data_IF_317205740403
#
_entry.id   IF_317205740403
#
_cell.length_a   1.000
_cell.length_b   1.000
_cell.length_c   1.000
_cell.angle_alpha   90.00
_cell.angle_beta   90.00
_cell.angle_gamma   90.00
#
_symmetry.space_group_name_H-M   'P 1'
#
loop_
_entity.id
_entity.type
_entity.pdbx_description
1 polymer ?
#
# COMPACT_ATOMS: atom_id res chain seq x y z
N UNK A 1 18.30 -45.66 33.95
CA UNK A 1 18.08 -45.37 32.92
C UNK A 1 17.14 -44.04 32.31
N UNK A 2 17.70 -43.22 32.20
CA UNK A 2 16.82 -42.40 31.46
C UNK A 2 17.19 -41.60 30.28
N UNK A 3 15.85 -41.63 29.32
CA UNK A 3 16.19 -41.20 27.99
C UNK A 3 15.12 -40.36 27.59
N UNK A 4 14.63 -39.28 27.93
CA UNK A 4 14.86 -37.80 27.57
C UNK A 4 13.45 -37.93 26.55
N UNK A 5 13.29 -36.66 27.35
CA UNK A 5 11.63 -36.02 26.51
C UNK A 5 12.30 -34.77 25.90
N UNK A 6 13.27 -34.95 24.94
CA UNK A 6 14.06 -33.50 24.36
C UNK A 6 13.88 -33.18 22.52
N UNK A 7 13.22 -34.24 22.07
CA UNK A 7 12.67 -34.42 20.60
C UNK A 7 11.79 -33.28 19.78
N UNK A 8 10.41 -32.71 21.10
CA UNK A 8 9.02 -32.18 20.40
C UNK A 8 9.04 -30.48 20.64
N UNK A 9 10.00 -29.77 21.35
CA UNK A 9 10.46 -28.51 21.57
C UNK A 9 11.56 -27.97 20.63
N UNK A 10 12.56 -28.74 19.88
CA UNK A 10 13.07 -28.37 19.20
C UNK A 10 12.94 -28.42 17.45
N UNK A 11 11.86 -28.54 17.39
CA UNK A 11 11.08 -28.36 16.12
C UNK A 11 10.42 -27.17 15.71
N UNK A 12 10.23 -26.19 16.85
CA UNK A 12 9.78 -24.72 16.87
C UNK A 12 10.75 -23.86 17.36
N UNK A 13 12.04 -24.69 17.97
CA UNK A 13 13.15 -23.80 17.70
C UNK A 13 14.13 -23.61 16.59
N UNK A 14 14.32 -24.43 15.97
CA UNK A 14 15.01 -24.65 14.57
C UNK A 14 14.34 -24.19 13.33
N UNK A 15 13.26 -23.20 13.63
CA UNK A 15 13.01 -21.75 12.95
C UNK A 15 13.91 -20.82 13.34
N UNK A 16 14.99 -20.62 14.05
CA UNK A 16 15.78 -19.66 14.48
C UNK A 16 16.82 -19.23 14.65
N UNK A 17 17.45 -20.86 13.74
CA UNK A 17 18.97 -20.73 13.62
C UNK A 17 18.94 -22.09 12.58
N UNK A 18 19.43 -21.12 10.92
CA UNK A 18 20.18 -21.66 10.20
C UNK A 18 18.15 -22.45 8.97
N UNK A 19 18.01 -20.95 8.37
CA UNK A 19 17.60 -21.40 7.40
C UNK A 19 18.37 -20.62 6.14
N UNK A 20 18.45 -21.22 5.50
CA UNK A 20 19.20 -20.70 4.03
C UNK A 20 18.60 -19.89 3.00
N UNK A 21 18.89 -18.95 2.82
CA UNK A 21 18.41 -17.89 1.49
C UNK A 21 17.91 -18.65 0.15
N UNK A 22 16.34 -19.09 0.88
CA UNK A 22 15.63 -19.36 -0.72
C UNK A 22 14.11 -19.64 -0.01
N UNK A 23 13.53 -18.98 0.35
CA UNK A 23 11.98 -19.11 0.21
C UNK A 23 10.80 -18.08 0.87
N UNK A 24 10.00 -17.55 -0.05
CA UNK A 24 9.12 -16.63 0.11
C UNK A 24 8.02 -17.01 1.25
N UNK A 25 8.24 -18.67 1.59
CA UNK A 25 7.56 -18.95 2.63
C UNK A 25 8.00 -18.35 3.58
N UNK A 26 9.49 -18.01 3.62
CA UNK A 26 10.12 -17.58 5.03
C UNK A 26 9.50 -16.40 5.68
N UNK A 27 9.13 -15.42 4.92
CA UNK A 27 8.19 -14.18 5.96
C UNK A 27 7.29 -14.03 6.26
N UNK A 28 6.47 -14.97 5.40
CA UNK A 28 5.15 -15.08 5.70
C UNK A 28 4.98 -15.68 7.13
N UNK A 29 5.77 -17.24 7.35
CA UNK A 29 6.05 -18.25 8.13
C UNK A 29 6.69 -17.19 9.51
N UNK A 30 7.36 -15.89 9.32
CA UNK A 30 8.07 -15.16 10.34
C UNK A 30 6.93 -14.47 11.06
N UNK A 31 6.26 -13.79 10.15
CA UNK A 31 5.29 -12.89 10.65
C UNK A 31 4.13 -13.93 11.42
N UNK A 32 3.49 -14.93 11.00
CA UNK A 32 2.55 -15.75 11.61
C UNK A 32 3.34 -17.32 13.03
N UNK A 33 4.81 -16.05 13.19
CA UNK A 33 5.05 -17.25 14.85
C UNK A 33 5.55 -15.80 14.94
N UNK A 34 5.90 -14.66 14.83
CA UNK A 34 5.80 -13.64 15.70
C UNK A 34 4.16 -13.34 16.25
N UNK A 35 3.55 -13.56 15.65
CA UNK A 35 1.53 -13.28 16.44
C UNK A 35 1.63 -14.59 17.19
N UNK A 36 2.04 -15.92 16.74
CA UNK A 36 1.53 -16.62 17.67
C UNK A 36 1.93 -16.62 18.87
N UNK A 37 3.77 -16.00 18.93
CA UNK A 37 4.25 -15.50 20.00
C UNK A 37 3.82 -14.70 20.72
N UNK A 38 3.33 -13.47 20.16
CA UNK A 38 2.75 -12.92 21.03
C UNK A 38 1.33 -13.09 21.67
N UNK A 39 0.14 -13.93 21.17
CA UNK A 39 -1.05 -14.57 21.28
C UNK A 39 -0.35 -15.53 22.84
N UNK A 40 0.77 -16.19 22.42
CA UNK A 40 0.48 -17.13 24.04
C UNK A 40 1.50 -16.28 24.82
N UNK A 41 2.22 -15.17 24.77
CA UNK A 41 2.55 -14.72 25.65
C UNK A 41 1.17 -13.76 26.61
N UNK A 42 0.58 -13.10 25.97
CA UNK A 42 -1.05 -12.69 26.64
C UNK A 42 -1.80 -13.99 27.63
N UNK A 43 -1.93 -14.97 26.61
CA UNK A 43 -2.95 -16.24 26.90
C UNK A 43 -2.96 -17.48 26.72
N UNK A 44 -1.83 -18.58 27.68
CA UNK A 44 -1.09 -19.60 26.49
C UNK A 44 -2.41 -20.26 26.25
N UNK A 45 -3.09 -20.36 27.07
CA UNK A 45 -4.42 -21.26 26.85
C UNK A 45 -5.26 -21.03 25.93
N UNK A 46 -5.87 -19.47 25.80
CA UNK A 46 -6.80 -19.45 24.57
C UNK A 46 -5.97 -19.38 23.43
N UNK A 47 -4.72 -18.45 23.32
CA UNK A 47 -4.03 -19.10 22.17
C UNK A 47 -3.33 -20.06 21.70
N UNK A 48 -3.39 -21.96 22.11
CA UNK A 48 -3.17 -22.63 21.83
C UNK A 48 -4.40 -22.99 20.83
N UNK A 49 -6.13 -22.69 21.56
CA UNK A 49 -7.11 -22.74 20.70
C UNK A 49 -7.29 -22.09 19.70
N UNK A 50 -6.72 -20.95 19.68
CA UNK A 50 -6.72 -20.33 18.31
C UNK A 50 -5.43 -20.79 17.02
N UNK A 51 -4.94 -21.45 17.73
CA UNK A 51 -3.55 -22.12 16.84
C UNK A 51 -3.79 -23.76 16.09
N UNK A 52 -4.99 -23.81 17.17
CA UNK A 52 -5.57 -25.79 16.56
C UNK A 52 -6.25 -25.57 15.27
N UNK A 53 -7.80 -24.19 15.77
CA UNK A 53 -8.38 -23.80 14.29
C UNK A 53 -7.74 -23.10 13.08
N UNK A 54 -6.73 -22.75 13.57
CA UNK A 54 -6.22 -21.93 12.51
C UNK A 54 -5.43 -23.04 11.41
N UNK A 55 -4.92 -24.14 11.70
CA UNK A 55 -3.75 -25.20 11.42
C UNK A 55 -5.13 -26.15 10.61
N UNK A 56 -6.43 -26.03 11.28
CA UNK A 56 -7.70 -26.54 10.96
C UNK A 56 -8.21 -26.27 9.61
N UNK A 57 -8.62 -24.70 9.71
CA UNK A 57 -8.56 -24.06 8.62
C UNK A 57 -7.60 -23.35 7.44
N UNK A 58 -6.09 -23.92 7.50
CA UNK A 58 -5.27 -24.05 6.47
C UNK A 58 -5.51 -25.17 6.01
N UNK A 59 -5.70 -26.49 6.42
CA UNK A 59 -5.51 -27.74 5.85
C UNK A 59 -6.77 -28.05 5.02
N UNK A 60 -7.86 -27.15 5.53
CA UNK A 60 -8.90 -27.28 4.68
C UNK A 60 -9.23 -26.60 3.29
N UNK A 61 -9.04 -25.12 3.29
CA UNK A 61 -8.52 -24.26 2.27
C UNK A 61 -7.66 -24.59 1.53
N UNK A 62 -6.50 -25.41 1.31
CA UNK A 62 -5.94 -26.03 0.60
C UNK A 62 -6.44 -27.60 -0.52
N UNK A 63 -7.34 -27.95 0.33
CA UNK A 63 -7.97 -29.44 -0.70
C UNK A 63 -9.39 -29.08 -1.12
N UNK A 64 -9.42 -27.89 -1.22
CA UNK A 64 -11.19 -28.03 -1.73
C UNK A 64 -10.96 -26.66 -2.87
N UNK A 65 -10.79 -25.93 -3.23
CA UNK A 65 -10.34 -25.02 -3.92
C UNK A 65 -11.18 -25.05 -5.53
N UNK A 66 -11.15 -26.76 -5.60
CA UNK A 66 -11.21 -27.33 -7.26
C UNK A 66 -13.13 -28.46 -7.40
N UNK A 67 -13.43 -27.95 -6.23
CA UNK A 67 -14.77 -28.78 -5.90
C UNK A 67 -15.29 -28.22 -6.54
N UNK A 68 -16.99 -28.80 -7.31
CA UNK A 68 -17.77 -28.66 -7.72
C UNK A 68 -19.20 -28.72 -6.88
N UNK A 69 -19.82 -27.78 -6.24
CA UNK A 69 -21.02 -27.56 -5.26
C UNK A 69 -22.58 -27.98 -6.00
N UNK A 70 -23.04 -29.28 -5.55
CA UNK A 70 -24.49 -29.34 -5.75
C UNK A 70 -25.77 -29.06 -5.45
N UNK A 71 -24.94 -27.88 -3.90
CA UNK A 71 -26.38 -27.22 -3.25
C UNK A 71 -25.32 -26.12 -2.40
N UNK A 72 -26.59 -25.22 -1.93
CA UNK A 72 -26.20 -24.51 -0.81
C UNK A 72 -25.25 -24.98 0.41
N UNK A 73 -25.89 -26.19 0.87
CA UNK A 73 -25.57 -26.90 2.43
C UNK A 73 -24.03 -27.13 1.55
N UNK A 74 -24.16 -27.83 0.54
CA UNK A 74 -22.72 -28.35 0.27
C UNK A 74 -21.75 -27.36 0.20
N UNK A 75 -21.93 -26.74 -0.02
CA UNK A 75 -21.09 -25.29 -0.58
C UNK A 75 -20.76 -24.39 0.94
N UNK A 76 -21.64 -24.37 1.46
CA UNK A 76 -21.45 -23.62 3.68
C UNK A 76 -20.51 -24.41 3.87
N UNK A 77 -20.47 -26.19 3.88
CA UNK A 77 -19.82 -26.82 4.75
C UNK A 77 -18.04 -26.67 4.38
N UNK A 78 -17.98 -26.19 3.35
CA UNK A 78 -16.53 -25.61 2.65
C UNK A 78 -16.36 -24.35 3.08
N UNK A 79 -17.19 -23.32 2.35
CA UNK A 79 -17.08 -21.82 3.00
C UNK A 79 -16.87 -21.20 4.41
N UNK A 80 -17.58 -22.22 5.11
CA UNK A 80 -17.39 -21.53 6.78
C UNK A 80 -16.14 -21.87 7.35
N UNK A 81 -15.47 -22.46 6.60
CA UNK A 81 -14.12 -23.02 6.98
C UNK A 81 -12.64 -22.39 6.20
N UNK A 82 -13.32 -22.31 4.61
CA UNK A 82 -12.35 -21.01 4.19
C UNK A 82 -12.29 -19.92 4.29
N UNK A 83 -13.56 -19.15 4.51
CA UNK A 83 -13.45 -17.70 5.46
C UNK A 83 -13.08 -17.59 6.28
N UNK A 84 -13.34 -18.88 7.40
CA UNK A 84 -12.41 -18.67 8.66
C UNK A 84 -13.10 -18.16 9.37
N UNK A 85 -14.70 -18.01 9.68
CA UNK A 85 -15.55 -18.39 10.58
C UNK A 85 -15.09 -18.74 11.87
N UNK A 86 -14.65 -19.76 12.16
CA UNK A 86 -14.31 -20.74 13.01
C UNK A 86 -13.11 -19.77 13.70
N UNK A 87 -12.35 -19.45 12.90
CA UNK A 87 -11.15 -18.74 13.80
C UNK A 87 -11.33 -17.51 13.61
N UNK A 88 -12.14 -16.83 13.35
CA UNK A 88 -12.86 -14.94 13.72
C UNK A 88 -13.45 -15.18 15.04
N UNK A 89 -13.98 -16.52 15.44
CA UNK A 89 -15.20 -16.78 16.73
C UNK A 89 -14.15 -17.12 17.83
N UNK A 90 -12.88 -17.90 17.06
CA UNK A 90 -11.43 -18.10 18.48
C UNK A 90 -11.09 -16.80 18.95
N UNK A 91 -10.48 -16.13 17.37
CA UNK A 91 -10.14 -14.77 18.00
C UNK A 91 -11.12 -14.38 19.09
N UNK A 92 -12.54 -13.81 18.67
CA UNK A 92 -13.11 -13.37 19.32
C UNK A 92 -13.15 -13.51 20.68
N UNK A 93 -13.14 -15.07 21.50
CA UNK A 93 -13.03 -16.03 22.76
C UNK A 93 -11.70 -15.59 23.26
N UNK A 94 -10.82 -15.80 22.73
CA UNK A 94 -9.63 -14.55 23.16
C UNK A 94 -9.35 -12.98 23.64
N UNK A 95 -10.12 -11.95 22.92
CA UNK A 95 -10.13 -10.81 22.61
C UNK A 95 -11.52 -10.72 24.31
N UNK A 96 -12.12 -11.17 24.47
CA UNK A 96 -12.93 -11.11 25.24
C UNK A 96 -12.24 -12.21 26.67
N UNK A 97 -11.04 -12.74 27.16
CA UNK A 97 -10.56 -12.93 27.69
C UNK A 97 -11.50 -14.67 27.99
N UNK A 98 -11.84 -15.07 27.01
CA UNK A 98 -13.20 -16.17 27.59
C UNK A 98 -12.32 -17.54 27.03
N UNK A 99 -12.73 -18.73 27.85
CA UNK A 99 -12.73 -19.98 27.27
C UNK A 99 -13.88 -20.94 27.82
N UNK A 100 -14.53 -21.48 26.44
CA UNK A 100 -15.78 -22.42 26.17
C UNK A 100 -15.21 -23.79 26.66
N UNK A 101 -16.26 -24.44 27.71
CA UNK A 101 -15.53 -26.04 27.82
C UNK A 101 -16.36 -26.63 26.61
N UNK A 102 -15.51 -28.00 26.47
CA UNK A 102 -16.11 -28.87 24.87
C UNK A 102 -17.50 -29.16 25.29
N UNK A 103 -18.33 -28.99 26.37
CA UNK A 103 -19.42 -29.45 26.65
C UNK A 103 -20.10 -28.25 25.64
N UNK A 104 -19.58 -27.04 26.17
CA UNK A 104 -20.60 -25.64 25.74
C UNK A 104 -20.10 -24.91 24.30
N UNK A 105 -18.95 -26.04 24.13
CA UNK A 105 -18.62 -26.17 22.47
C UNK A 105 -19.97 -26.92 21.47
N UNK A 106 -20.01 -27.77 22.14
CA UNK A 106 -21.06 -28.86 21.68
C UNK A 106 -22.53 -28.48 21.87
N UNK A 107 -22.69 -27.56 23.07
CA UNK A 107 -23.96 -26.66 23.10
C UNK A 107 -24.19 -26.01 21.97
N UNK A 108 -22.95 -25.24 21.72
CA UNK A 108 -23.37 -23.94 20.37
C UNK A 108 -23.31 -24.51 19.32
N UNK A 109 -22.75 -26.08 18.71
CA UNK A 109 -22.80 -26.36 17.21
C UNK A 109 -24.02 -26.19 16.65
N UNK A 110 -24.93 -26.06 16.96
CA UNK A 110 -26.02 -26.03 16.01
C UNK A 110 -26.93 -24.67 15.97
N UNK A 111 -25.88 -23.65 17.01
CA UNK A 111 -26.27 -22.18 17.00
C UNK A 111 -25.27 -21.11 15.95
N UNK A 112 -24.20 -22.24 16.48
CA UNK A 112 -23.28 -21.56 15.08
C UNK A 112 -23.18 -21.21 14.13
N UNK A 113 -23.48 -22.71 13.50
CA UNK A 113 -23.38 -23.01 11.81
C UNK A 113 -24.52 -21.49 11.29
N UNK A 114 -25.48 -21.30 11.66
CA UNK A 114 -26.50 -20.56 10.88
C UNK A 114 -25.66 -18.69 10.64
N UNK A 115 -25.12 -18.61 12.41
CA UNK A 115 -24.17 -17.37 12.19
C UNK A 115 -23.20 -17.46 11.41
N UNK A 116 -22.37 -18.22 11.41
CA UNK A 116 -20.74 -18.55 9.82
C UNK A 116 -22.03 -18.36 8.54
N UNK A 117 -22.84 -19.01 8.14
CA UNK A 117 -23.91 -19.38 7.09
C UNK A 117 -24.47 -18.00 6.65
N UNK A 118 -24.26 -16.78 7.31
CA UNK A 118 -24.87 -15.79 7.32
C UNK A 118 -23.64 -14.14 6.78
N UNK A 119 -22.24 -15.15 7.16
CA UNK A 119 -21.13 -13.85 6.95
C UNK A 119 -20.74 -14.05 5.14
N UNK A 120 -21.25 -13.65 4.23
CA UNK A 120 -20.70 -13.33 3.28
C UNK A 120 -19.84 -12.19 2.73
N UNK A 121 -19.23 -12.83 1.75
CA UNK A 121 -18.06 -11.49 1.46
C UNK A 121 -18.96 -11.14 -0.32
N UNK A 122 -18.89 -9.97 -0.36
CA UNK A 122 -19.64 -9.47 -1.98
C UNK A 122 -17.88 -9.96 -2.35
N UNK A 123 -18.94 -10.17 -4.07
CA UNK A 123 -18.14 -10.92 -4.89
C UNK A 123 -16.88 -10.23 -5.23
N UNK A 124 -15.77 -11.42 -5.62
CA UNK A 124 -14.45 -10.98 -6.53
C UNK A 124 -14.58 -10.40 -7.68
N UNK A 125 -14.04 -9.28 -8.56
CA UNK A 125 -14.48 -9.04 -9.89
C UNK A 125 -14.41 -10.29 -10.84
N UNK A 126 -15.39 -10.03 -11.87
CA UNK A 126 -15.44 -11.19 -12.74
C UNK A 126 -14.16 -11.07 -13.69
N UNK A 127 -13.37 -12.30 -13.46
CA UNK A 127 -11.88 -12.51 -14.21
C UNK A 127 -11.15 -14.17 -13.73
N UNK A 128 -11.68 -14.51 -12.85
CA UNK A 128 -11.33 -15.63 -12.41
C UNK A 128 -12.06 -17.15 -13.61
N UNK A 129 -11.28 -17.98 -14.03
CA UNK A 129 -12.18 -18.83 -14.81
C UNK A 129 -12.78 -19.74 -14.04
N UNK A 130 -12.95 -19.88 -12.93
CA UNK A 130 -14.39 -20.43 -12.23
C UNK A 130 -14.54 -19.80 -10.73
N UNK A 131 -14.89 -18.71 -10.49
CA UNK A 131 -15.03 -17.87 -8.87
C UNK A 131 -16.15 -18.67 -8.39
N UNK A 132 -14.75 -19.18 -6.93
CA UNK A 132 -16.25 -20.27 -6.11
C UNK A 132 -16.40 -19.01 -5.18
N UNK A 133 -17.75 -18.62 -5.88
CA UNK A 133 -18.70 -17.54 -4.68
C UNK A 133 -20.64 -18.36 -4.66
N UNK A 134 -20.77 -17.80 -3.94
CA UNK A 134 -22.14 -17.57 -3.70
C UNK A 134 -23.21 -17.57 -4.69
N UNK A 135 -22.87 -15.97 -5.38
CA UNK A 135 -23.43 -15.60 -6.36
C UNK A 135 -23.27 -16.10 -7.93
N UNK A 136 -21.88 -16.83 -8.20
CA UNK A 136 -22.07 -17.76 -9.43
C UNK A 136 -22.29 -19.14 -9.33
N UNK A 137 -22.59 -19.48 -7.87
CA UNK A 137 -23.44 -20.95 -7.76
C UNK A 137 -24.30 -20.93 -8.20
N UNK A 138 -25.48 -19.80 -7.67
CA UNK A 138 -26.65 -19.35 -7.57
C UNK A 138 -27.31 -19.34 -9.35
N UNK A 139 -26.15 -18.25 -9.82
CA UNK A 139 -26.57 -18.18 -11.58
C UNK A 139 -26.17 -20.02 -12.32
N UNK A 140 -25.54 -20.75 -11.91
CA UNK A 140 -25.45 -21.91 -12.11
C UNK A 140 -26.71 -22.94 -11.92
N UNK A 141 -26.98 -22.80 -10.46
CA UNK A 141 -27.90 -23.66 -10.38
C UNK A 141 -29.20 -23.37 -10.74
N UNK A 142 -29.41 -22.12 -10.93
CA UNK A 142 -30.90 -21.11 -11.00
C UNK A 142 -31.33 -20.77 -12.49
N UNK A 143 -30.15 -20.43 -13.25
CA UNK A 143 -30.03 -20.39 -14.50
C UNK A 143 -30.33 -19.00 -14.47
N UNK A 144 -29.63 -18.26 -13.75
CA UNK A 144 -30.19 -16.21 -13.13
C UNK A 144 -29.20 -15.65 -13.38
N UNK A 145 -29.37 -14.19 -14.21
CA UNK A 145 -28.40 -13.42 -14.25
C UNK A 145 -27.52 -13.07 -12.61
N UNK A 146 -26.41 -12.48 -12.55
CA UNK A 146 -26.38 -12.03 -11.47
C UNK A 146 -26.62 -10.97 -10.38
N UNK A 147 -27.76 -10.10 -11.06
CA UNK A 147 -28.47 -9.57 -10.16
C UNK A 147 -29.50 -9.91 -9.74
N UNK A 148 -30.29 -10.94 -10.16
CA UNK A 148 -31.21 -11.69 -9.55
C UNK A 148 -30.60 -12.68 -8.42
N UNK A 149 -28.87 -13.63 -8.45
CA UNK A 149 -28.03 -13.95 -8.29
C UNK A 149 -27.64 -13.73 -6.42
N UNK A 150 -27.57 -12.78 -6.79
CA UNK A 150 -27.60 -11.34 -5.35
C UNK A 150 -28.41 -11.37 -4.76
N UNK A 151 -29.99 -10.96 -4.89
CA UNK A 151 -30.54 -10.93 -4.20
C UNK A 151 -31.24 -12.46 -4.03
N UNK A 152 -30.92 -13.63 -4.29
CA UNK A 152 -31.07 -14.79 -3.56
C UNK A 152 -29.80 -15.04 -2.80
N UNK A 153 -29.04 -14.38 -2.96
CA UNK A 153 -27.80 -14.34 -1.68
C UNK A 153 -28.59 -14.14 -0.45
N UNK A 154 -28.55 -12.69 -0.63
CA UNK A 154 -29.09 -11.87 0.36
C UNK A 154 -30.27 -12.72 0.94
N UNK A 155 -31.33 -13.31 0.05
CA UNK A 155 -32.56 -14.14 0.89
C UNK A 155 -31.70 -15.08 1.98
N UNK A 156 -31.27 -16.09 1.58
CA UNK A 156 -30.30 -17.16 2.05
C UNK A 156 -29.43 -16.05 3.06
N UNK A 157 -28.86 -15.21 3.15
CA UNK A 157 -28.10 -14.50 3.84
C UNK A 157 -29.32 -14.53 5.15
N UNK A 158 -30.21 -13.53 5.02
CA UNK A 158 -31.25 -13.02 5.80
C UNK A 158 -32.12 -14.05 6.34
N UNK A 159 -32.08 -15.29 5.61
CA UNK A 159 -32.95 -16.76 6.39
C UNK A 159 -31.90 -17.40 7.21
N UNK A 160 -30.28 -17.47 6.55
CA UNK A 160 -29.66 -17.44 8.26
C UNK A 160 -29.73 -16.83 9.38
N UNK A 161 -29.34 -15.72 9.39
CA UNK A 161 -29.84 -14.98 10.33
C UNK A 161 -30.61 -14.84 10.98
N UNK A 162 -32.24 -14.94 10.84
CA UNK A 162 -33.26 -15.21 11.52
C UNK A 162 -33.13 -16.51 12.27
N UNK A 163 -32.73 -17.64 11.27
CA UNK A 163 -32.39 -18.77 12.01
C UNK A 163 -31.81 -18.54 13.27
N UNK A 164 -30.50 -18.21 13.58
CA UNK A 164 -29.65 -17.82 14.01
C UNK A 164 -30.31 -17.18 15.50
N UNK A 165 -31.13 -15.90 14.96
CA UNK A 165 -31.72 -15.39 16.32
C UNK A 165 -32.82 -16.43 16.87
N UNK A 166 -33.51 -17.34 16.13
CA UNK A 166 -34.58 -18.32 16.71
C UNK A 166 -34.02 -19.24 17.45
N UNK A 167 -32.14 -19.73 17.47
CA UNK A 167 -31.64 -20.97 17.32
C UNK A 167 -31.09 -20.26 19.40
N UNK A 168 -31.08 -18.58 18.81
CA UNK A 168 -29.95 -18.01 20.11
C UNK A 168 -31.08 -18.07 21.45
N UNK A 169 -32.71 -17.93 20.95
CA UNK A 169 -33.91 -17.49 22.08
C UNK A 169 -34.14 -19.26 22.38
N UNK A 170 -34.04 -19.95 21.62
CA UNK A 170 -34.59 -21.25 21.77
C UNK A 170 -33.18 -21.84 23.15
N UNK A 171 -32.08 -21.72 22.55
CA UNK A 171 -30.99 -21.85 23.81
C UNK A 171 -31.11 -21.12 24.96
N UNK A 172 -31.61 -19.66 24.85
CA UNK A 172 -31.42 -18.89 25.77
C UNK A 172 -33.09 -19.92 26.96
N UNK A 173 -33.90 -20.13 26.49
CA UNK A 173 -35.48 -21.56 26.84
C UNK A 173 -34.77 -22.36 27.09
N UNK A 174 -34.11 -23.21 26.52
CA UNK A 174 -33.88 -24.28 27.40
C UNK A 174 -32.95 -24.25 28.59
N UNK A 175 -31.75 -23.38 28.61
CA UNK A 175 -30.24 -23.20 29.77
C UNK A 175 -30.92 -22.65 30.30
N UNK A 176 -32.34 -22.08 30.83
CA UNK A 176 -32.43 -20.73 31.64
C UNK A 176 -32.33 -21.28 32.96
N UNK A 177 -31.53 -20.62 34.31
CA UNK A 177 -31.06 -19.16 33.66
C UNK A 177 -29.62 -19.62 32.76
N UNK A 178 -29.60 -18.74 31.51
CA UNK A 178 -28.41 -18.74 30.79
C UNK A 178 -26.94 -18.51 31.47
N UNK A 179 -25.75 -19.33 31.76
CA UNK A 179 -24.80 -18.76 32.06
C UNK A 179 -24.26 -17.27 31.41
N UNK A 180 -23.79 -16.29 32.05
CA UNK A 180 -23.11 -15.37 31.61
C UNK A 180 -22.01 -14.93 30.40
N UNK A 181 -21.45 -15.95 30.77
CA UNK A 181 -20.43 -16.82 29.63
C UNK A 181 -21.36 -17.30 28.17
N UNK A 182 -22.51 -17.98 28.34
CA UNK A 182 -22.89 -18.29 27.29
C UNK A 182 -23.53 -17.17 26.53
N UNK A 183 -24.17 -16.10 27.33
CA UNK A 183 -25.04 -15.10 26.75
C UNK A 183 -24.21 -14.24 26.22
N UNK A 184 -23.00 -13.78 26.55
CA UNK A 184 -22.23 -13.19 26.51
C UNK A 184 -21.35 -13.79 24.71
N UNK A 185 -21.07 -14.89 25.25
CA UNK A 185 -20.43 -15.67 23.71
C UNK A 185 -22.02 -15.10 22.46
N UNK A 186 -23.04 -15.67 22.50
CA UNK A 186 -24.44 -15.10 21.81
C UNK A 186 -24.14 -13.94 21.30
N UNK A 187 -24.33 -13.20 22.07
CA UNK A 187 -24.27 -11.48 21.83
C UNK A 187 -22.94 -11.33 20.97
N UNK A 188 -21.39 -11.63 21.11
CA UNK A 188 -20.24 -12.04 20.46
C UNK A 188 -20.81 -12.14 18.58
N UNK A 189 -21.15 -13.23 18.99
CA UNK A 189 -21.54 -13.80 17.35
C UNK A 189 -22.56 -13.22 16.80
N UNK A 190 -23.54 -12.29 17.18
CA UNK A 190 -24.60 -11.42 16.86
C UNK A 190 -23.53 -10.17 16.70
N UNK A 191 -22.60 -9.48 17.16
CA UNK A 191 -21.85 -8.78 16.33
C UNK A 191 -20.76 -8.65 15.30
N UNK A 192 -20.47 -10.06 15.23
CA UNK A 192 -19.25 -10.61 14.00
C UNK A 192 -20.39 -10.21 12.74
N UNK A 193 -22.00 -10.91 12.63
CA UNK A 193 -23.25 -10.57 12.10
C UNK A 193 -22.99 -9.37 11.31
N UNK A 194 -23.44 -8.37 12.83
CA UNK A 194 -23.41 -6.70 12.30
C UNK A 194 -22.11 -5.87 11.84
N UNK A 195 -21.67 -6.33 12.09
CA UNK A 195 -19.88 -5.69 12.19
C UNK A 195 -19.43 -5.94 10.90
N UNK A 196 -19.15 -7.25 10.16
CA UNK A 196 -19.36 -7.66 9.15
C UNK A 196 -20.26 -7.34 7.97
N UNK A 197 -21.51 -7.23 7.88
CA UNK A 197 -22.42 -5.62 7.26
C UNK A 197 -21.59 -4.48 7.14
N UNK A 198 -21.60 -3.66 8.21
CA UNK A 198 -21.38 -2.24 8.30
C UNK A 198 -19.92 -1.91 8.06
N UNK A 199 -18.93 -3.05 8.18
CA UNK A 199 -17.27 -2.97 7.80
C UNK A 199 -17.46 -3.09 6.07
N UNK A 200 -18.49 -4.06 5.15
CA UNK A 200 -18.76 -4.45 4.09
C UNK A 200 -18.69 -3.62 3.44
N UNK A 201 -19.94 -2.59 3.63
CA UNK A 201 -20.78 -1.13 2.86
C UNK A 201 -19.61 -0.52 2.61
N UNK A 202 -18.22 0.08 3.06
CA UNK A 202 -17.02 0.72 3.05
C UNK A 202 -15.88 0.69 2.73
N UNK A 203 -15.73 -1.16 2.77
CA UNK A 203 -14.42 -1.37 3.24
C UNK A 203 -13.12 -1.12 1.80
N UNK A 204 -12.30 -0.08 2.37
CA UNK A 204 -11.13 -0.35 0.91
C UNK A 204 -11.21 -1.97 0.14
N UNK A 205 -10.84 -2.57 0.74
CA UNK A 205 -11.31 -3.67 0.21
C UNK A 205 -12.34 -4.32 -0.56
N UNK A 206 -13.39 -3.98 -0.66
CA UNK A 206 -14.80 -3.99 -1.61
C UNK A 206 -14.90 -2.75 -2.06
N UNK A 207 -14.47 -1.59 -2.24
CA UNK A 207 -15.18 -0.25 -2.07
C UNK A 207 -13.71 0.51 -2.44
N UNK A 208 -13.05 0.13 -3.78
CA UNK A 208 -11.51 0.66 -3.72
C UNK A 208 -11.58 2.41 -3.81
N UNK A 209 -12.75 2.80 -4.28
CA UNK A 209 -13.10 4.72 -3.99
C UNK A 209 -13.34 4.86 -2.82
N UNK A 210 -13.21 4.34 -1.13
CA UNK A 210 -12.70 4.34 0.00
C UNK A 210 -11.65 3.81 0.49
N UNK A 211 -10.62 4.27 -0.29
CA UNK A 211 -9.10 3.47 -0.10
C UNK A 211 -8.83 5.26 0.86
N UNK A 212 -8.12 4.99 2.19
CA UNK A 212 -7.89 6.16 3.20
C UNK A 212 -6.73 6.94 2.64
N UNK A 213 -6.05 5.57 1.41
CA UNK A 213 -4.54 6.61 0.56
C UNK A 213 -4.78 5.85 -0.63
N UNK A 214 -5.63 7.11 -1.54
CA UNK A 214 -5.07 7.09 -3.49
C UNK A 214 -3.62 6.84 -3.68
N UNK A 215 -2.67 6.47 -2.71
CA UNK A 215 -1.19 5.77 -3.43
C UNK A 215 -1.16 4.48 -2.95
N UNK A 216 -2.00 3.77 -2.18
CA UNK A 216 -2.23 2.44 -2.20
C UNK A 216 -2.06 2.34 -2.92
N UNK A 217 -1.14 1.40 -3.66
CA UNK A 217 -0.91 -0.01 -4.66
C UNK A 217 -1.50 -0.98 -4.61
N UNK A 218 -2.60 -1.22 -5.61
CA UNK A 218 -3.59 -2.42 -5.36
C UNK A 218 -2.31 -3.89 -5.88
N UNK A 219 -1.77 -4.31 -4.67
CA UNK A 219 -0.85 -5.82 -4.38
C UNK A 219 -1.08 -6.58 -5.30
N UNK A 220 -2.54 -6.84 -5.86
CA UNK A 220 -3.03 -8.28 -6.51
C UNK A 220 -2.67 -7.81 -7.59
N UNK A 221 -2.22 -6.46 -8.27
CA UNK A 221 -1.86 -6.02 -9.97
C UNK A 221 -0.47 -5.96 -9.98
N UNK A 222 0.13 -5.86 -9.15
CA UNK A 222 1.63 -5.86 -9.05
C UNK A 222 2.70 -7.10 -9.29
N UNK A 223 1.96 -8.10 -8.96
CA UNK A 223 2.45 -9.35 -9.08
C UNK A 223 3.38 -10.03 -10.32
N UNK A 224 2.76 -9.54 -11.24
CA UNK A 224 3.28 -9.92 -12.66
C UNK A 224 4.48 -9.26 -13.77
N UNK A 225 5.17 -8.17 -12.72
CA UNK A 225 6.68 -7.70 -13.50
C UNK A 225 7.36 -7.97 -12.52
N UNK A 226 7.49 -8.92 -11.41
CA UNK A 226 8.98 -9.42 -10.40
C UNK A 226 9.95 -10.38 -11.02
N UNK A 227 9.95 -10.01 -12.25
CA UNK A 227 11.27 -11.35 -12.88
C UNK A 227 12.48 -10.94 -12.71
N UNK A 228 13.20 -11.63 -11.64
CA UNK A 228 14.70 -10.96 -12.00
C UNK A 228 15.70 -9.28 -11.70
N UNK A 229 15.10 -9.21 -11.03
CA UNK A 229 15.89 -7.50 -10.47
C UNK A 229 16.87 -7.59 -9.53
N UNK A 230 18.01 -7.86 -10.20
CA UNK A 230 19.30 -7.67 -9.26
C UNK A 230 19.48 -6.07 -8.45
N UNK A 231 20.06 -6.36 -7.68
CA UNK A 231 20.20 -5.09 -6.55
C UNK A 231 21.15 -4.44 -7.66
N UNK A 232 20.67 -2.74 -8.14
CA UNK A 232 20.49 -1.75 -9.00
C UNK A 232 20.16 -0.75 -8.73
N UNK A 233 20.84 0.37 -9.58
CA UNK A 233 20.24 1.64 -9.41
C UNK A 233 19.02 1.93 -10.66
N UNK A 234 19.28 0.96 -11.00
CA UNK A 234 17.43 1.68 -11.97
C UNK A 234 16.09 1.93 -11.37
N UNK A 235 15.75 1.21 -10.25
CA UNK A 235 14.92 1.60 -9.89
C UNK A 235 14.50 3.19 -9.14
N UNK A 236 16.64 3.78 -8.79
CA UNK A 236 16.11 5.04 -7.85
C UNK A 236 16.23 5.83 -9.12
N UNK A 237 16.85 5.36 -10.27
CA UNK A 237 16.84 6.36 -11.44
C UNK A 237 15.74 6.68 -12.55
N UNK A 238 14.66 5.23 -12.56
CA UNK A 238 13.36 4.87 -13.56
C UNK A 238 12.62 6.67 -13.40
N UNK A 239 12.09 7.09 -12.09
CA UNK A 239 11.44 7.86 -12.02
C UNK A 239 12.21 9.75 -12.82
N UNK A 240 13.20 9.25 -12.66
CA UNK A 240 14.12 10.40 -12.77
C UNK A 240 14.31 10.68 -14.58
N UNK A 241 14.27 9.45 -14.88
CA UNK A 241 14.30 9.16 -16.52
C UNK A 241 13.22 8.96 -17.44
N UNK A 242 11.64 8.49 -16.70
CA UNK A 242 10.70 8.85 -16.99
C UNK A 242 10.31 10.07 -17.13
N UNK A 243 10.74 11.10 -16.18
CA UNK A 243 9.98 12.41 -16.10
C UNK A 243 10.77 13.19 -16.98
N UNK A 244 12.23 13.36 -16.91
CA UNK A 244 13.34 14.15 -18.27
C UNK A 244 12.78 13.05 -19.99
N UNK A 245 12.67 12.29 -19.98
CA UNK A 245 11.68 11.21 -21.54
C UNK A 245 10.61 12.46 -21.77
N UNK A 246 9.88 13.03 -20.96
CA UNK A 246 8.43 13.94 -21.21
C UNK A 246 9.13 15.07 -22.58
N UNK A 247 8.21 15.68 -22.91
CA UNK A 247 8.23 16.53 -24.22
C UNK A 247 8.22 18.17 -23.47
N UNK A 248 9.87 18.33 -23.81
CA UNK A 248 10.12 19.65 -22.73
C UNK A 248 10.42 20.96 -24.04
N UNK A 249 10.62 22.02 -23.78
CA UNK A 249 10.10 23.30 -24.21
C UNK A 249 12.19 23.84 -24.44
N UNK A 250 12.78 23.27 -23.91
CA UNK A 250 14.34 23.45 -24.32
C UNK A 250 14.88 24.21 -23.84
N UNK A 251 13.55 25.93 -23.21
CA UNK A 251 14.18 26.98 -23.20
C UNK A 251 15.18 27.46 -22.43
N UNK A 252 16.12 26.54 -21.11
CA UNK A 252 16.75 26.98 -20.68
C UNK A 252 18.44 26.69 -21.11
N UNK A 253 18.11 25.24 -22.29
CA UNK A 253 19.43 24.95 -22.63
C UNK A 253 19.34 25.94 -23.88
N UNK A 254 18.64 26.50 -24.53
CA UNK A 254 18.36 27.44 -25.58
C UNK A 254 19.70 28.91 -24.86
N UNK A 255 19.13 29.03 -23.58
CA UNK A 255 19.74 29.92 -22.91
C UNK A 255 21.31 29.99 -22.54
N UNK A 256 21.24 28.81 -22.19
CA UNK A 256 22.69 28.26 -21.81
C UNK A 256 23.47 28.68 -22.65
N UNK A 257 23.37 28.27 -24.18
CA UNK A 257 24.23 28.52 -25.59
C UNK A 257 24.36 29.88 -26.10
N UNK A 258 23.33 30.62 -25.57
CA UNK A 258 23.43 31.98 -25.61
C UNK A 258 24.13 32.37 -24.83
N UNK A 259 24.14 32.67 -23.61
CA UNK A 259 24.72 33.32 -22.84
C UNK A 259 26.32 33.00 -22.75
N UNK A 260 26.34 31.81 -22.74
CA UNK A 260 27.52 30.86 -22.65
C UNK A 260 28.82 31.44 -24.11
N UNK A 261 28.01 31.47 -25.09
CA UNK A 261 28.23 32.59 -26.82
C UNK A 261 28.59 33.52 -26.21
N UNK A 262 28.57 34.26 -25.44
CA UNK A 262 28.86 35.77 -25.00
C UNK A 262 29.50 36.14 -23.59
N UNK A 263 29.71 34.74 -22.74
CA UNK A 263 30.62 34.61 -22.10
C UNK A 263 31.85 33.65 -21.89
N UNK A 264 31.95 33.30 -23.15
CA UNK A 264 33.23 33.00 -23.82
C UNK A 264 33.73 31.10 -23.06
N UNK A 265 32.26 30.36 -22.58
CA UNK A 265 32.53 29.36 -22.01
C UNK A 265 32.59 28.27 -22.93
N UNK A 266 33.43 27.16 -23.30
CA UNK A 266 33.41 26.40 -23.81
C UNK A 266 32.41 25.83 -23.85
N UNK A 267 32.37 24.65 -24.66
CA UNK A 267 31.05 23.73 -25.45
C UNK A 267 31.41 22.58 -23.75
N UNK A 268 32.33 22.26 -23.55
CA UNK A 268 32.33 21.37 -22.63
C UNK A 268 31.95 22.32 -21.40
N UNK A 269 32.18 23.00 -20.78
CA UNK A 269 31.87 23.79 -20.03
C UNK A 269 30.44 24.52 -20.04
N UNK A 270 30.26 24.61 -21.44
CA UNK A 270 28.38 24.93 -20.86
C UNK A 270 27.55 23.70 -21.40
N UNK A 271 27.79 22.82 -21.82
CA UNK A 271 27.08 21.16 -21.95
C UNK A 271 27.04 20.49 -19.74
N UNK A 272 28.43 21.09 -19.42
CA UNK A 272 28.26 20.78 -17.88
C UNK A 272 27.16 21.49 -17.23
N UNK A 273 27.20 22.83 -17.53
CA UNK A 273 26.20 23.66 -16.82
C UNK A 273 25.23 23.42 -17.28
N UNK A 274 24.26 22.75 -18.61
CA UNK A 274 23.26 22.26 -18.69
C UNK A 274 22.67 21.45 -18.13
N UNK A 275 24.18 20.21 -17.84
CA UNK A 275 23.28 18.91 -16.73
C UNK A 275 23.31 19.23 -15.47
N UNK A 276 23.56 20.24 -14.88
CA UNK A 276 23.56 20.90 -13.40
C UNK A 276 22.38 21.19 -13.58
N UNK A 277 21.91 22.07 -14.15
CA UNK A 277 20.13 22.76 -14.79
C UNK A 277 19.41 21.56 -14.67
N UNK A 278 19.42 20.29 -15.62
CA UNK A 278 18.95 19.49 -16.26
C UNK A 278 18.41 18.99 -14.86
N UNK A 279 19.20 18.22 -14.36
CA UNK A 279 19.03 17.43 -13.06
C UNK A 279 18.51 17.78 -12.11
N UNK A 280 18.49 19.42 -11.63
CA UNK A 280 17.82 20.49 -10.59
C UNK A 280 16.37 20.26 -11.23
N UNK A 281 16.21 20.42 -12.47
CA UNK A 281 14.64 21.15 -13.09
C UNK A 281 14.03 19.69 -12.70
N UNK A 282 14.05 18.52 -13.39
CA UNK A 282 13.76 17.57 -13.06
C UNK A 282 13.46 17.06 -11.56
N UNK A 283 14.24 17.17 -11.21
CA UNK A 283 14.44 16.75 -9.90
C UNK A 283 13.42 17.74 -9.07
N UNK A 284 12.95 19.06 -9.04
CA UNK A 284 12.39 19.99 -8.49
C UNK A 284 10.71 19.69 -9.55
N UNK A 285 10.53 19.45 -10.74
CA UNK A 285 9.28 18.78 -11.47
C UNK A 285 9.01 18.11 -10.76
N UNK A 286 9.27 16.87 -10.27
CA UNK A 286 8.95 15.23 -9.42
C UNK A 286 8.69 15.72 -8.18
N UNK A 287 9.16 16.95 -7.35
CA UNK A 287 8.53 17.07 -5.98
C UNK A 287 7.28 17.94 -6.26
N UNK A 288 7.50 18.41 -7.11
CA UNK A 288 6.42 19.93 -7.30
C UNK A 288 5.04 19.38 -7.60
N UNK A 289 4.85 17.95 -8.44
CA UNK A 289 4.05 17.10 -8.99
C UNK A 289 3.11 16.73 -7.94
N UNK A 290 3.85 16.28 -6.76
CA UNK A 290 3.64 15.50 -5.69
C UNK A 290 3.11 16.42 -4.11
N UNK A 291 3.85 17.58 -4.22
CA UNK A 291 3.68 18.68 -3.13
C UNK A 291 2.26 19.36 -4.17
N UNK A 292 1.99 19.14 -5.07
CA UNK A 292 0.55 20.09 -5.62
C UNK A 292 -0.51 18.73 -6.10
N UNK A 293 -0.47 17.47 -5.74
CA UNK A 293 -1.04 15.95 -5.88
C UNK A 293 -1.15 16.03 -7.49
N UNK A 294 -0.37 16.68 -8.70
CA UNK A 294 -0.54 16.73 -9.58
C UNK A 294 -0.52 14.97 -10.49
N UNK A 295 -1.56 14.88 -11.05
CA UNK A 295 -2.04 13.71 -11.62
C UNK A 295 -1.52 13.48 -13.32
N UNK A 296 -0.86 14.66 -13.67
CA UNK A 296 -0.68 14.44 -15.12
C UNK A 296 0.74 15.80 -15.34
N UNK A 297 1.69 15.10 -15.99
CA UNK A 297 2.91 15.90 -16.50
C UNK A 297 2.86 16.19 -18.06
N UNK A 298 2.39 17.23 -18.55
CA UNK A 298 2.36 17.52 -19.94
C UNK A 298 1.61 16.87 -20.87
N UNK A 299 0.26 16.41 -19.84
CA UNK A 299 -0.62 15.48 -20.50
C UNK A 299 -0.33 14.32 -20.22
N UNK A 300 0.90 13.59 -19.91
CA UNK A 300 1.41 11.92 -19.07
C UNK A 300 1.01 11.98 -17.75
N UNK A 301 1.10 11.14 -17.63
CA UNK A 301 0.99 10.93 -16.01
C UNK A 301 2.38 11.39 -15.21
N UNK A 302 1.95 11.87 -14.14
CA UNK A 302 3.20 12.66 -13.21
C UNK A 302 3.65 11.13 -12.62
N UNK A 303 5.70 11.41 -12.31
CA UNK A 303 6.40 10.36 -11.80
C UNK A 303 5.47 9.64 -10.70
N UNK A 304 5.31 10.09 -9.63
CA UNK A 304 4.54 9.79 -8.36
C UNK A 304 3.67 9.15 -8.74
N UNK A 305 2.66 9.15 -9.57
CA UNK A 305 1.58 8.30 -10.23
C UNK A 305 1.99 6.92 -10.77
N UNK A 306 2.79 6.96 -11.40
CA UNK A 306 3.05 5.33 -12.21
C UNK A 306 4.41 4.98 -11.36
N UNK A 307 5.06 5.48 -10.23
CA UNK A 307 6.06 5.03 -9.08
C UNK A 307 5.83 4.92 -8.18
N UNK A 308 4.92 5.85 -7.26
CA UNK A 308 4.23 5.54 -6.26
C UNK A 308 5.24 6.98 -5.63
N UNK A 309 4.67 7.76 -4.79
CA UNK A 309 5.24 8.96 -4.24
C UNK A 309 6.56 8.73 -3.63
N UNK A 310 6.36 7.44 -2.50
CA UNK A 310 7.82 7.18 -1.89
C UNK A 310 9.00 7.44 -2.66
N UNK A 311 8.75 6.11 -3.79
CA UNK A 311 10.12 6.08 -4.66
C UNK A 311 10.31 7.41 -5.16
N UNK A 312 9.45 8.42 -6.07
CA UNK A 312 9.60 9.48 -6.78
C UNK A 312 10.43 10.33 -5.46
N UNK A 313 9.91 10.52 -4.46
CA UNK A 313 10.66 11.72 -3.15
C UNK A 313 11.99 10.98 -3.04
N UNK A 314 11.97 9.75 -3.51
CA UNK A 314 13.50 9.04 -2.83
C UNK A 314 14.42 9.38 -4.16
N UNK A 315 13.75 9.07 -5.29
CA UNK A 315 14.55 9.53 -6.70
C UNK A 315 14.66 10.58 -6.68
N UNK A 316 13.97 11.67 -6.54
CA UNK A 316 13.80 13.17 -6.20
C UNK A 316 15.35 13.56 -5.70
N UNK A 317 15.66 13.23 -4.84
CA UNK A 317 16.39 13.27 -3.63
C UNK A 317 17.22 13.29 -4.06
N UNK A 318 18.05 12.15 -4.48
CA UNK A 318 18.88 11.19 -5.10
C UNK A 318 19.56 12.47 -6.61
N UNK A 319 18.33 13.13 -7.62
CA UNK A 319 18.91 13.46 -8.65
C UNK A 319 19.50 14.98 -7.48
N UNK A 320 18.62 15.92 -6.82
CA UNK A 320 19.26 16.83 -6.10
C UNK A 320 20.93 16.31 -5.61
N UNK A 321 21.20 15.39 -4.91
CA UNK A 321 22.56 15.11 -4.91
C UNK A 321 23.60 14.81 -5.90
N UNK A 322 23.20 14.15 -7.13
CA UNK A 322 23.93 14.15 -8.53
C UNK A 322 23.94 15.33 -9.30
N UNK A 323 22.98 16.40 -9.11
CA UNK A 323 23.11 17.96 -9.64
C UNK A 323 24.30 18.55 -9.36
N UNK A 324 24.68 18.51 -7.39
CA UNK A 324 25.49 18.92 -7.06
C UNK A 324 26.76 18.01 -6.97
N UNK A 325 26.72 16.82 -7.15
CA UNK A 325 28.20 16.23 -7.44
C UNK A 325 28.22 16.44 -9.15
N UNK A 326 27.32 16.92 -10.20
CA UNK A 326 27.88 17.27 -11.35
C UNK A 326 28.02 18.75 -11.56
N UNK A 327 27.58 19.69 -10.25
CA UNK A 327 28.02 21.18 -10.21
C UNK A 327 29.58 21.12 -9.78
N UNK A 328 30.60 20.28 -8.86
CA UNK A 328 31.70 20.40 -8.75
C UNK A 328 32.21 19.56 -9.95
N UNK A 329 31.74 18.21 -10.91
CA UNK A 329 32.88 18.32 -11.85
C UNK A 329 32.59 19.26 -12.90
N UNK A 330 31.63 20.54 -13.10
CA UNK A 330 31.78 21.26 -13.99
C UNK A 330 33.43 22.48 -14.03
N UNK A 331 34.14 22.22 -13.30
CA UNK A 331 35.11 22.51 -12.91
C UNK A 331 35.14 24.38 -12.90
N UNK A 332 34.00 24.88 -12.57
CA UNK A 332 33.83 26.56 -12.32
C UNK A 332 34.38 26.84 -11.18
N UNK A 333 34.88 28.09 -11.10
CA UNK A 333 34.77 28.50 -9.51
C UNK A 333 33.29 28.72 -8.53
N UNK A 334 33.13 28.14 -7.93
CA UNK A 334 32.11 28.29 -6.29
C UNK A 334 31.45 27.38 -6.92
N UNK A 335 31.19 26.65 -7.98
CA UNK A 335 29.66 25.97 -8.73
C UNK A 335 29.03 25.25 -7.40
N UNK A 336 29.48 24.75 -6.86
CA UNK A 336 29.00 23.96 -5.70
C UNK A 336 28.33 25.04 -4.91
N UNK A 337 29.46 26.03 -4.22
CA UNK A 337 28.48 26.82 -3.71
C UNK A 337 26.91 27.87 -3.81
N UNK A 338 27.53 28.53 -5.47
CA UNK A 338 26.50 28.52 -6.18
C UNK A 338 24.83 27.65 -6.07
N UNK A 339 25.28 26.73 -6.73
CA UNK A 339 24.04 25.61 -6.51
C UNK A 339 23.42 25.62 -5.44
N UNK A 340 24.24 25.51 -4.12
CA UNK A 340 23.43 25.18 -2.84
C UNK A 340 22.77 26.35 -2.52
N UNK A 341 23.29 27.34 -2.57
CA UNK A 341 22.64 28.39 -2.33
C UNK A 341 21.13 28.89 -3.29
N UNK A 342 21.37 28.62 -4.28
CA UNK A 342 20.22 28.68 -5.40
C UNK A 342 19.24 27.15 -4.96
N UNK A 343 19.65 26.02 -4.70
CA UNK A 343 18.51 25.10 -4.08
C UNK A 343 18.34 25.63 -2.84
N UNK A 344 18.76 26.33 -1.72
CA UNK A 344 18.21 26.78 -0.68
C UNK A 344 17.35 28.29 -1.06
N UNK A 345 17.68 28.85 -1.89
CA UNK A 345 16.77 29.68 -2.61
C UNK A 345 15.31 28.74 -3.02
N UNK A 346 15.71 28.06 -3.57
CA UNK A 346 14.56 27.18 -4.40
C UNK A 346 13.20 26.38 -3.22
N UNK A 347 14.03 25.99 -1.98
CA UNK A 347 13.46 25.60 -1.25
C UNK A 347 12.60 26.73 0.20
N UNK A 348 13.07 27.64 0.10
CA UNK A 348 12.27 28.96 0.61
C UNK A 348 10.97 29.00 -0.25
N UNK A 349 11.38 29.44 -1.27
CA UNK A 349 10.21 29.97 -2.34
C UNK A 349 9.11 28.32 -2.37
N UNK A 350 9.55 27.47 -2.51
CA UNK A 350 8.46 26.33 -2.43
C UNK A 350 8.07 26.53 -0.84
N UNK A 351 8.50 26.76 0.12
CA UNK A 351 7.63 26.91 1.20
C UNK A 351 7.03 27.62 1.59
N UNK A 352 7.05 29.32 0.69
CA UNK A 352 5.98 29.99 0.83
C UNK A 352 4.33 29.36 -0.32
N UNK A 353 4.76 29.17 -0.92
CA UNK A 353 3.64 28.39 -1.67
C UNK A 353 3.08 27.20 -1.20
N UNK A 354 4.00 26.65 -0.91
CA UNK A 354 2.91 25.61 0.41
C UNK A 354 2.20 26.12 1.48
N UNK A 355 2.97 27.27 2.57
CA UNK A 355 2.42 27.48 3.32
C UNK A 355 1.06 28.09 2.61
N UNK A 356 1.26 29.10 1.84
CA UNK A 356 -0.38 29.90 1.30
C UNK A 356 -1.71 29.02 1.28
N UNK A 357 -0.97 28.00 0.66
CA UNK A 357 -2.14 27.06 -0.31
C UNK A 357 -2.84 26.71 0.99
N UNK A 358 -2.05 25.37 2.30
CA UNK A 358 -2.19 24.89 2.88
C UNK A 358 -3.23 25.73 4.12
N UNK A 359 -2.83 26.84 4.10
CA UNK A 359 -3.25 28.22 5.15
C UNK A 359 -4.79 28.68 4.19
N UNK A 360 -4.67 28.86 2.75
CA UNK A 360 -5.83 29.61 2.34
C UNK A 360 -5.46 30.88 2.21
N UNK A 361 -4.50 31.66 1.99
CA UNK A 361 -3.60 32.94 2.60
C UNK A 361 -3.41 33.46 1.12
N UNK A 362 -4.25 34.12 0.64
CA UNK A 362 -3.38 35.30 -0.22
C UNK A 362 -2.16 35.86 -0.09
N UNK A 363 -1.36 36.09 -0.66
CA UNK A 363 -0.25 37.16 -0.60
C UNK A 363 -0.18 38.32 -1.30
N UNK A 364 0.57 39.50 -1.00
CA UNK A 364 0.52 40.68 -1.33
C UNK A 364 1.47 40.20 -2.68
N UNK A 365 1.15 41.49 -3.60
CA UNK A 365 1.62 41.49 -4.92
C UNK A 365 3.23 41.03 -4.46
N UNK A 366 3.83 42.10 -3.93
CA UNK A 366 5.28 42.01 -3.64
C UNK A 366 5.62 40.85 -3.11
N UNK A 367 5.26 39.99 -2.35
CA UNK A 367 5.20 38.78 -1.42
C UNK A 367 5.19 37.47 -2.94
N UNK A 368 4.09 37.43 -3.32
CA UNK A 368 4.43 36.40 -4.73
C UNK A 368 5.54 36.98 -5.62
N UNK A 369 5.74 37.76 -5.99
CA UNK A 369 7.17 37.85 -6.78
C UNK A 369 8.24 37.87 -5.99
N UNK A 370 8.28 38.19 -4.59
CA UNK A 370 9.67 37.14 -4.13
C UNK A 370 9.36 35.87 -4.52
N UNK A 371 8.21 35.19 -4.03
CA UNK A 371 7.98 33.83 -4.20
C UNK A 371 8.69 33.47 -5.48
N UNK A 372 8.19 34.10 -6.35
CA UNK A 372 8.43 33.50 -8.41
C UNK A 372 9.60 33.65 -8.35
N UNK A 373 10.58 34.41 -7.73
CA UNK A 373 11.67 35.25 -7.87
C UNK A 373 12.69 33.70 -7.37
N UNK A 374 12.49 33.32 -6.14
CA UNK A 374 12.81 32.05 -5.34
C UNK A 374 12.60 31.09 -6.03
N UNK A 375 11.38 30.48 -6.47
CA UNK A 375 10.63 28.95 -7.01
C UNK A 375 11.18 28.68 -8.65
N UNK A 376 10.76 29.97 -9.42
CA UNK A 376 10.75 29.98 -10.36
C UNK A 376 12.25 30.19 -11.05
N UNK A 377 12.65 31.68 -10.54
CA UNK A 377 13.51 33.03 -10.86
C UNK A 377 15.04 31.59 -10.46
N UNK A 378 14.98 31.27 -9.35
CA UNK A 378 16.12 30.62 -8.49
C UNK A 378 16.34 29.46 -9.88
N UNK A 379 16.19 29.03 -10.61
CA UNK A 379 17.10 28.58 -11.77
C UNK A 379 17.82 28.88 -12.92
N UNK A 380 16.68 30.15 -12.87
CA UNK A 380 17.61 30.99 -14.11
C UNK A 380 19.16 32.12 -13.67
N UNK A 381 18.74 31.92 -12.19
CA UNK A 381 20.01 32.80 -11.03
C UNK A 381 20.56 31.92 -11.30
N UNK A 382 20.73 30.71 -11.12
CA UNK A 382 21.54 29.43 -11.01
C UNK A 382 22.19 29.29 -12.44
N UNK A 383 21.80 29.65 -13.19
CA UNK A 383 22.10 29.20 -14.83
C UNK A 383 23.36 30.80 -14.91
N UNK A 384 22.33 31.15 -14.32
CA UNK A 384 23.73 32.85 -15.34
C UNK A 384 24.78 32.99 -14.05
N UNK A 385 24.58 32.95 -12.52
CA UNK A 385 25.65 32.66 -11.76
C UNK A 385 26.82 31.60 -12.31
N UNK A 386 26.32 30.36 -12.53
CA UNK A 386 27.43 29.10 -12.95
C UNK A 386 28.18 30.18 -14.42
N UNK A 387 27.62 30.30 -15.38
CA UNK A 387 27.91 30.84 -16.52
C UNK A 387 29.03 31.98 -16.01
N UNK A 388 28.78 33.10 -15.31
CA UNK A 388 29.65 34.62 -14.69
C UNK A 388 30.66 33.86 -14.02
N UNK A 389 30.28 32.87 -13.59
CA UNK A 389 31.75 32.38 -12.89
C UNK A 389 32.74 31.76 -13.59
N UNK A 390 32.65 30.73 -14.63
CA UNK A 390 33.45 30.49 -15.75
C UNK A 390 33.63 31.81 -16.45
N UNK A 391 33.29 32.81 -16.47
CA UNK A 391 33.72 33.96 -17.36
C UNK A 391 34.02 35.30 -16.51
N UNK A 392 34.81 34.62 -15.75
CA UNK A 392 35.94 35.79 -15.27
C UNK A 392 37.50 35.70 -15.70
N UNK A 393 37.42 37.05 -16.84
CA UNK A 393 38.43 37.25 -17.91
C UNK A 393 37.77 37.03 -19.13
N UNK A 394 37.00 36.28 -19.52
CA UNK A 394 36.67 35.71 -20.73
C UNK A 394 35.50 36.28 -21.65
N UNK A 395 35.08 37.55 -21.12
CA UNK A 395 34.12 38.31 -21.96
C UNK A 395 34.59 38.85 -23.36
N UNK A 396 33.89 38.38 -24.22
CA UNK A 396 34.30 38.67 -25.16
C UNK A 396 32.81 39.53 -25.99
N UNK A 397 33.30 41.07 -25.94
CA UNK A 397 32.33 42.19 -25.87
C UNK A 397 32.05 42.58 -27.98
N UNK A 398 32.91 41.74 -28.66
CA UNK A 398 32.77 41.62 -30.24
C UNK A 398 31.29 40.88 -30.45
N UNK A 399 30.80 39.92 -29.70
CA UNK A 399 29.49 38.40 -29.86
C UNK A 399 28.60 39.39 -29.76
N UNK A 400 28.52 40.84 -29.06
CA UNK A 400 26.95 42.00 -29.14
C UNK A 400 27.19 42.42 -30.27
N UNK A 401 25.89 41.96 -31.28
CA UNK A 401 25.88 42.53 -32.23
C UNK A 401 23.93 42.67 -32.84
#
# INVERSE_FOLDING_TARGET
MSLSSQSEDDDFRLGAAETNRKDVQSGQKQIQAKMMLQLSSTDPASAKRVMDVWKTMLSTTLRHKTNDFGSLDEYLDFRIVDTGAPFVAAVMLFGMGMVLTDKEHDEFASVVRPCFASEWDEAQEPGAPKPVNAVWLYMQWQGVDIASAKLLVLEAASHHEKQFLSLCDEFRRKFAPVSETADRYLRGLSYQISGNVIWSLNCPRYHSEYRYDPNAVDLSKSREMADEEKLGQDHLEAPFHYTSSLPSKGVRDTLVDALGLWSGLSEDEGSKVKDVIHWLHTASLMLDDIEDGSELRRGSPAAHTVFGAPQTINSASFAILEAVSKAKQTGLPNAVDITLEQLRNLHVGQSYDLYWTRHAICPSEEEYLEMVSKKTGGLFQLLWQLISSGANNRWNPLVAI
#
